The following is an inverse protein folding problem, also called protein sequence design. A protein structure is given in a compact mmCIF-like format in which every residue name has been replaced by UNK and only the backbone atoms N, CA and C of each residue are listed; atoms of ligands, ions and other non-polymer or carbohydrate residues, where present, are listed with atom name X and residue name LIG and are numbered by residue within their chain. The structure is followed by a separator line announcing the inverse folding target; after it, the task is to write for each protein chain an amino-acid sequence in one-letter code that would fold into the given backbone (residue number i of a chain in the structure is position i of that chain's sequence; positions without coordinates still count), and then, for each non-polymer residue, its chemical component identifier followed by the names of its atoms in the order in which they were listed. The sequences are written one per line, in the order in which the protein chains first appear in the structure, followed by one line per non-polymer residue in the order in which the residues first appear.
data_IF_342580946519
#
_entry.id   IF_342580946519
#
_cell.length_a   1.000
_cell.length_b   1.000
_cell.length_c   1.000
_cell.angle_alpha   90.00
_cell.angle_beta   90.00
_cell.angle_gamma   90.00
#
_symmetry.space_group_name_H-M   'P 1'
#
loop_
_entity.id
_entity.type
_entity.pdbx_description
1 polymer ?
#
# COMPACT_ATOMS: atom_id res chain seq x y z
N UNK A 1 21.01 -30.98 -14.77
CA UNK A 1 21.15 -29.94 -14.93
C UNK A 1 19.91 -29.50 -13.39
N UNK A 2 20.39 -29.31 -12.32
CA UNK A 2 19.39 -29.32 -11.19
C UNK A 2 19.50 -27.62 -10.81
N UNK A 3 18.08 -27.00 -11.22
CA UNK A 3 18.02 -25.96 -10.51
C UNK A 3 17.67 -25.73 -9.02
N UNK A 4 18.77 -26.36 -7.99
CA UNK A 4 18.24 -26.33 -6.71
C UNK A 4 18.48 -24.74 -6.08
N UNK A 5 16.86 -24.31 -6.14
CA UNK A 5 16.46 -23.25 -5.67
C UNK A 5 16.64 -23.21 -4.68
N UNK A 6 17.95 -22.12 -3.77
CA UNK A 6 18.49 -22.51 -2.07
C UNK A 6 17.59 -22.00 -1.41
N UNK A 7 17.00 -22.04 -0.55
CA UNK A 7 15.89 -21.30 0.50
C UNK A 7 16.21 -20.49 0.79
N UNK A 8 17.70 -20.40 1.22
CA UNK A 8 18.50 -18.44 1.50
C UNK A 8 18.13 -17.57 0.41
N UNK A 9 18.54 -18.26 -1.46
CA UNK A 9 18.18 -17.45 -2.00
C UNK A 9 16.64 -16.32 -2.29
N UNK A 10 15.66 -17.89 -1.99
CA UNK A 10 14.10 -17.09 -2.10
C UNK A 10 14.28 -16.18 -0.76
N UNK A 11 14.36 -16.64 0.80
CA UNK A 11 14.27 -15.67 1.16
C UNK A 11 14.88 -14.36 1.07
N UNK A 12 15.95 -14.11 0.59
CA UNK A 12 16.49 -12.82 0.32
C UNK A 12 15.87 -12.21 -1.22
N UNK A 13 15.50 -12.93 -2.16
CA UNK A 13 14.55 -12.37 -2.64
C UNK A 13 13.20 -11.97 -1.94
N UNK A 14 12.92 -13.03 -1.30
CA UNK A 14 11.67 -12.74 -0.48
C UNK A 14 11.62 -11.18 0.45
N UNK A 15 12.43 -11.23 0.80
CA UNK A 15 13.05 -9.39 2.03
C UNK A 15 12.97 -8.79 1.08
N UNK A 16 14.00 -9.08 -0.11
CA UNK A 16 14.17 -8.29 -0.77
C UNK A 16 12.62 -7.03 -1.84
N UNK A 17 12.42 -8.02 -2.04
CA UNK A 17 10.73 -7.37 -2.57
C UNK A 17 10.07 -7.26 -1.60
N UNK A 18 9.97 -7.52 -0.73
CA UNK A 18 9.03 -6.69 1.05
C UNK A 18 9.78 -5.83 1.19
N UNK A 19 10.80 -5.39 0.74
CA UNK A 19 11.80 -3.71 1.19
C UNK A 19 10.80 -3.26 -0.06
N UNK A 20 10.61 -3.41 -0.63
CA UNK A 20 9.86 -2.67 -2.16
C UNK A 20 8.14 -2.34 -1.99
N UNK A 21 7.96 -3.03 -0.93
CA UNK A 21 6.13 -3.03 -1.27
C UNK A 21 5.63 -2.40 0.07
N UNK A 22 4.16 -2.26 0.07
CA UNK A 22 3.76 -1.33 0.53
C UNK A 22 3.94 -1.55 2.09
N UNK A 23 4.46 -3.25 2.80
CA UNK A 23 4.87 -2.92 3.80
C UNK A 23 5.81 -1.97 4.75
N UNK A 24 6.41 -1.71 3.80
CA UNK A 24 7.87 -0.57 4.40
C UNK A 24 7.27 0.52 5.19
N UNK A 25 6.26 1.17 4.15
CA UNK A 25 5.75 2.48 4.51
C UNK A 25 4.40 2.02 5.28
N UNK A 26 4.26 1.26 5.95
CA UNK A 26 2.92 0.92 7.37
C UNK A 26 4.49 1.68 8.63
N UNK A 27 3.32 2.39 9.39
CA UNK A 27 3.99 2.76 10.43
C UNK A 27 3.94 1.91 11.49
N UNK A 28 3.24 0.35 11.13
CA UNK A 28 3.07 -0.90 12.90
C UNK A 28 3.30 -1.84 11.07
N UNK A 29 4.00 -1.95 10.21
CA UNK A 29 4.03 -3.72 9.98
C UNK A 29 3.84 -4.42 10.33
N UNK A 30 3.97 -4.82 11.74
CA UNK A 30 3.59 -6.73 12.63
C UNK A 30 2.13 -6.46 12.67
N UNK A 31 1.13 -4.85 12.70
CA UNK A 31 0.05 -4.60 13.12
C UNK A 31 -1.18 -5.06 12.01
N UNK A 32 -0.70 -4.92 10.30
CA UNK A 32 -1.63 -4.66 9.51
C UNK A 32 -1.40 -6.03 8.54
N UNK A 33 -2.39 -6.69 8.47
CA UNK A 33 -1.84 -7.49 7.07
C UNK A 33 -2.04 -6.91 5.76
N UNK A 34 -1.23 -7.18 5.13
CA UNK A 34 -0.95 -6.66 3.56
C UNK A 34 -1.81 -7.63 2.34
N UNK A 35 -3.00 -7.37 2.07
CA UNK A 35 -3.17 -8.88 1.21
C UNK A 35 -2.60 -8.87 0.06
N UNK A 36 -2.42 -10.31 0.10
CA UNK A 36 -1.86 -10.85 -1.21
C UNK A 36 -1.81 -10.32 -2.48
N UNK A 37 -0.35 -9.28 -3.47
CA UNK A 37 -0.55 -8.72 -4.53
C UNK A 37 -1.02 -7.24 -4.28
N UNK A 38 -1.58 -6.74 -3.08
CA UNK A 38 -1.69 -5.25 -3.02
C UNK A 38 -0.62 -4.70 -3.14
N UNK A 39 0.59 -5.56 -3.02
CA UNK A 39 2.25 -3.88 -3.05
C UNK A 39 2.37 -4.35 -3.98
N UNK A 40 2.21 -5.23 -5.08
CA UNK A 40 1.96 -5.02 -7.07
C UNK A 40 0.84 -4.50 -7.16
N UNK A 41 -0.15 -4.77 -6.97
CA UNK A 41 -1.09 -3.09 -7.53
C UNK A 41 -0.80 -1.80 -7.36
N UNK A 42 -0.41 -2.07 -6.06
CA UNK A 42 -0.29 -0.18 -5.32
C UNK A 42 1.35 0.47 -6.22
N UNK A 43 2.74 -0.28 -6.92
CA UNK A 43 3.51 0.02 -7.52
C UNK A 43 3.06 -0.15 -8.89
N UNK A 44 1.90 -0.53 -9.91
CA UNK A 44 1.78 -0.60 -10.76
C UNK A 44 0.45 0.67 -10.94
N UNK A 45 -0.47 0.94 -9.95
CA UNK A 45 -0.71 1.90 -10.28
C UNK A 45 -0.10 3.25 -9.54
N UNK A 46 0.95 3.53 -8.87
CA UNK A 46 1.88 4.27 -8.86
C UNK A 46 2.60 4.39 -10.15
N UNK A 47 3.62 3.72 -10.48
CA UNK A 47 3.72 3.75 -11.95
C UNK A 47 3.05 4.37 -12.99
N UNK A 48 1.59 4.44 -13.10
CA UNK A 48 0.89 5.28 -13.99
C UNK A 48 0.69 6.65 -13.71
N UNK A 49 0.78 6.88 -11.89
CA UNK A 49 0.70 8.20 -11.77
C UNK A 49 2.02 9.17 -11.70
N UNK A 50 3.39 8.70 -12.50
CA UNK A 50 4.33 9.83 -12.87
C UNK A 50 5.09 9.64 -11.28
N UNK A 51 4.68 9.64 -10.23
CA UNK A 51 5.49 10.22 -9.26
C UNK A 51 6.06 8.88 -8.62
N UNK A 52 7.05 9.28 -7.68
CA UNK A 52 8.14 8.52 -6.93
C UNK A 52 7.36 7.47 -5.66
N UNK A 53 7.91 6.39 -6.16
CA UNK A 53 7.00 5.13 -5.29
C UNK A 53 7.43 5.68 -3.50
N UNK A 54 8.76 6.58 -3.55
CA UNK A 54 8.41 6.74 -1.80
C UNK A 54 7.94 7.81 -1.48
N UNK A 55 7.05 8.88 -2.18
CA UNK A 55 6.14 9.70 -2.01
C UNK A 55 4.89 8.93 -1.92
N UNK A 56 4.20 7.97 -2.88
CA UNK A 56 3.42 7.54 -3.00
C UNK A 56 2.82 6.53 -1.93
N UNK A 57 4.13 5.78 -1.64
CA UNK A 57 4.07 4.38 -1.07
C UNK A 57 3.25 4.28 0.62
N UNK A 58 3.68 5.66 1.05
CA UNK A 58 2.74 6.16 2.79
C UNK A 58 1.38 6.34 2.28
N UNK A 59 0.86 6.80 1.24
CA UNK A 59 -0.59 6.78 0.57
C UNK A 59 -1.36 5.30 0.64
N UNK A 60 -0.81 4.34 -0.26
CA UNK A 60 -1.07 3.41 -0.03
C UNK A 60 -1.69 2.52 1.48
N UNK A 61 -0.36 2.54 2.01
CA UNK A 61 -0.31 2.31 3.32
C UNK A 61 -1.69 3.13 4.07
N UNK A 62 -1.53 4.07 4.04
CA UNK A 62 -2.57 5.07 4.75
C UNK A 62 -4.20 4.03 4.42
N UNK A 63 -4.47 3.99 3.01
CA UNK A 63 -5.38 3.24 2.42
C UNK A 63 -5.65 2.04 2.90
N UNK A 64 -4.67 1.49 3.44
CA UNK A 64 -4.75 -0.17 3.64
C UNK A 64 -5.36 0.10 5.15
N UNK A 65 -4.76 1.26 5.74
CA UNK A 65 -5.05 1.32 7.57
C UNK A 65 -7.24 1.75 7.58
N UNK A 66 -7.21 2.60 6.91
CA UNK A 66 -8.25 3.61 6.60
C UNK A 66 -9.21 2.74 6.32
N UNK A 67 -9.81 1.74 5.03
CA UNK A 67 -10.38 0.82 4.84
C UNK A 67 -11.50 0.51 5.72
N UNK A 68 -12.49 1.16 5.18
CA UNK A 68 -13.67 0.82 5.65
C UNK A 68 -14.20 1.76 7.13
N UNK A 69 -13.31 2.08 7.39
CA UNK A 69 -13.57 3.17 8.57
C UNK A 69 -13.56 4.89 8.40
N UNK A 70 -13.45 4.80 7.03
CA UNK A 70 -13.33 6.56 6.54
C UNK A 70 -14.51 6.43 5.16
N UNK A 71 -14.95 7.46 4.48
CA UNK A 71 -15.85 7.95 3.57
C UNK A 71 -15.36 9.24 3.10
N UNK A 72 -14.75 8.95 1.72
CA UNK A 72 -14.02 10.77 1.23
C UNK A 72 -15.20 11.02 0.11
N UNK A 73 -15.83 12.08 0.27
CA UNK A 73 -14.76 13.40 0.63
C UNK A 73 -15.23 14.02 2.30
N UNK A 74 -15.74 12.98 2.85
CA UNK A 74 -16.76 13.63 3.65
C UNK A 74 -15.42 13.80 5.03
N UNK A 75 -14.75 12.97 5.19
CA UNK A 75 -14.06 12.49 5.98
C UNK A 75 -11.91 13.03 5.68
N UNK A 76 -12.12 14.06 4.91
CA UNK A 76 -11.05 14.53 3.86
C UNK A 76 -10.03 15.09 4.98
N UNK A 77 -10.58 15.88 5.56
CA UNK A 77 -9.68 16.94 6.73
C UNK A 77 -9.25 16.19 7.37
N UNK A 78 -10.09 14.64 8.24
CA UNK A 78 -9.22 13.83 9.21
C UNK A 78 -8.29 12.52 8.16
N UNK A 79 -8.40 12.84 7.31
CA UNK A 79 -6.97 12.28 6.24
C UNK A 79 -6.37 13.46 6.17
N UNK A 80 -6.37 14.03 5.98
CA UNK A 80 -5.05 15.34 6.12
C UNK A 80 -4.82 14.75 7.18
N UNK A 81 -5.10 14.82 8.74
CA UNK A 81 -4.30 15.18 9.74
C UNK A 81 -3.83 13.63 9.86
N UNK A 82 -4.18 12.91 9.51
CA UNK A 82 -3.30 11.20 9.23
C UNK A 82 -2.23 11.43 8.55
N UNK A 83 -2.41 11.77 7.34
CA UNK A 83 -1.47 12.26 6.32
C UNK A 83 -0.25 13.21 6.73
N UNK A 84 -0.42 14.29 7.91
CA UNK A 84 0.62 14.63 8.56
C UNK A 84 1.11 13.80 9.23
N UNK A 85 0.88 12.81 10.25
CA UNK A 85 1.11 12.20 11.12
C UNK A 85 2.05 10.89 10.59
N UNK A 86 1.24 10.08 9.37
CA UNK A 86 1.68 8.78 9.10
C UNK A 86 2.21 9.11 7.08
N UNK A 87 2.13 9.57 6.69
CA UNK A 87 3.46 10.11 5.66
C UNK A 87 4.20 9.80 5.48
N UNK A 88 5.42 9.77 6.64
CA UNK A 88 6.64 9.46 6.66
C UNK A 88 7.64 9.96 5.79
N UNK A 89 7.98 9.48 4.71
CA UNK A 89 9.15 10.00 4.57
C UNK A 89 8.83 11.13 2.97
N UNK A 90 7.29 11.36 2.51
CA UNK A 90 6.68 11.50 1.97
C UNK A 90 7.36 13.24 1.83
N UNK A 91 7.43 13.65 0.46
CA UNK A 91 7.66 15.16 -0.05
C UNK A 91 6.36 15.67 -0.23
N UNK A 92 5.13 15.44 -0.22
CA UNK A 92 3.92 15.01 -1.19
C UNK A 92 3.12 15.86 0.02
N UNK A 93 2.08 16.88 -0.59
CA UNK A 93 0.97 17.40 0.29
C UNK A 93 -0.09 16.36 0.38
N UNK A 94 -1.07 16.00 1.32
CA UNK A 94 -2.33 15.08 1.04
C UNK A 94 -2.91 15.57 -0.15
N UNK A 95 -3.47 16.67 -0.80
CA UNK A 95 -3.75 16.84 -2.07
C UNK A 95 -3.43 16.65 -3.07
N UNK A 96 -2.09 16.20 -3.09
CA UNK A 96 -1.31 15.87 -4.53
C UNK A 96 -1.25 14.01 -4.62
N UNK A 97 -1.50 13.45 -3.18
CA UNK A 97 -1.83 11.82 -3.60
C UNK A 97 -2.87 11.37 -2.56
N UNK A 98 -4.18 12.26 -2.19
CA UNK A 98 -5.44 12.34 -2.10
C UNK A 98 -6.13 11.40 -2.58
N UNK A 99 -5.99 11.26 -4.24
CA UNK A 99 -6.43 10.10 -5.17
C UNK A 99 -6.40 8.82 -5.04
N UNK A 100 -5.10 8.41 -4.48
CA UNK A 100 -4.51 7.14 -4.60
C UNK A 100 -5.61 6.15 -3.82
N UNK A 101 -6.07 6.98 -2.68
CA UNK A 101 -6.80 6.15 -1.08
C UNK A 101 -8.00 5.51 -1.83
N UNK A 102 -8.96 6.69 -2.54
CA UNK A 102 -9.96 5.66 -3.12
C UNK A 102 -9.85 4.74 -4.33
N UNK A 103 -8.79 4.25 -4.99
CA UNK A 103 -8.39 3.44 -5.78
C UNK A 103 -7.78 2.33 -5.01
N UNK A 104 -7.08 2.34 -3.94
CA UNK A 104 -6.48 1.70 -3.87
C UNK A 104 -7.79 0.62 -2.12
N UNK A 105 -8.80 1.62 -1.90
CA UNK A 105 -10.10 0.66 -1.40
C UNK A 105 -10.71 0.08 -2.09
N UNK A 106 -10.66 0.68 -3.91
CA UNK A 106 -12.06 -0.20 -4.95
C UNK A 106 -11.01 -1.28 -4.94
N UNK A 107 -9.53 -1.35 -5.21
CA UNK A 107 -8.53 -2.63 -5.16
C UNK A 107 -9.61 -3.55 -4.23
N UNK A 108 -9.13 -3.46 -2.51
CA UNK A 108 -9.66 -3.81 -1.70
C UNK A 108 -10.42 -3.85 -1.39
N UNK A 109 -11.94 -3.51 -1.92
CA UNK A 109 -12.86 -4.17 -1.55
C UNK A 109 -12.95 -4.89 -2.73
N UNK A 110 -12.81 -4.97 -4.07
CA UNK A 110 -13.23 -5.98 -4.98
C UNK A 110 -12.06 -7.16 -4.70
N UNK A 111 -11.30 -7.20 -4.10
CA UNK A 111 -10.57 -8.76 -3.64
C UNK A 111 -10.91 -9.31 -2.31
N UNK A 112 -11.93 -8.45 -1.48
CA UNK A 112 -12.66 -9.40 -0.53
C UNK A 112 -13.17 -9.64 -0.74
N UNK A 113 -14.37 -8.93 -1.66
CA UNK A 113 -15.93 -9.46 -2.36
C UNK A 113 -15.08 -10.81 -2.66
N UNK A 114 -14.01 -11.12 -3.78
CA UNK A 114 -13.62 -12.42 -4.52
C UNK A 114 -13.24 -13.67 -3.31
N UNK A 115 -12.73 -13.10 -2.10
CA UNK A 115 -11.96 -14.39 -1.07
C UNK A 115 -13.62 -14.63 -0.39
N UNK A 116 -14.78 -14.24 -0.49
CA UNK A 116 -16.01 -14.53 0.42
C UNK A 116 -17.08 -15.13 -0.57
N UNK A 117 -16.56 -14.99 -1.90
CA UNK A 117 -17.33 -16.09 -3.09
C UNK A 117 -17.14 -17.43 -3.52
N UNK A 118 -15.78 -17.67 -2.37
CA UNK A 118 -15.23 -19.11 -2.84
C UNK A 118 -15.28 -19.63 -1.57
#
# INVERSE_FOLDING_TARGET
MGIATSPQRFAQLTEAVRLQGVERCLPYPDMTEVPEGYSRFAQEDAATHGLEWDDLCPAYALALLTQGGYRLPEDADAMEILWDELGGESTKLWSEVANVVPRAWRWLSLTRASRRAR
#
